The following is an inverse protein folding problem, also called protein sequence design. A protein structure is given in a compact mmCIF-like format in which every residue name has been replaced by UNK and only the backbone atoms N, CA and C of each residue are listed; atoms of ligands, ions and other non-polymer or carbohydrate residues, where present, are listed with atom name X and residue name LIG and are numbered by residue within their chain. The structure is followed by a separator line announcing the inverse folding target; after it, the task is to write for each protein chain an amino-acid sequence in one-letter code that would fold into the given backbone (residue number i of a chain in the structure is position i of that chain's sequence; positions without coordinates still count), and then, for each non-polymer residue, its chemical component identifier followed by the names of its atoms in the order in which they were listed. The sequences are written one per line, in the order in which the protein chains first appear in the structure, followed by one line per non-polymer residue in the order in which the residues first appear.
data_IF_951417941335
#
_entry.id   IF_951417941335
#
_cell.length_a   1.000
_cell.length_b   1.000
_cell.length_c   1.000
_cell.angle_alpha   90.00
_cell.angle_beta   90.00
_cell.angle_gamma   90.00
#
_symmetry.space_group_name_H-M   'P 1'
#
loop_
_entity.id
_entity.type
_entity.pdbx_description
1 polymer ?
#
# COMPACT_ATOMS: atom_id res chain seq x y z
N UNK A 1 3.29 6.82 -4.85
CA UNK A 1 3.24 5.33 -5.47
C UNK A 1 3.81 4.88 -3.74
N UNK A 2 4.80 5.24 -3.72
CA UNK A 2 5.45 5.03 -2.32
C UNK A 2 4.71 5.40 -1.05
N UNK A 3 4.23 6.24 -1.46
CA UNK A 3 2.71 6.78 0.00
C UNK A 3 2.01 5.87 -0.24
N UNK A 4 1.38 5.33 -0.94
CA UNK A 4 0.35 4.70 -1.44
C UNK A 4 0.25 3.10 -0.65
N UNK A 5 2.08 3.08 -0.43
CA UNK A 5 2.12 1.43 0.17
C UNK A 5 2.47 1.77 1.58
N UNK A 6 2.73 3.02 2.06
CA UNK A 6 3.23 3.34 3.68
C UNK A 6 2.14 4.02 4.25
N UNK A 7 1.54 5.12 3.57
CA UNK A 7 0.62 5.57 4.78
C UNK A 7 -0.65 5.15 4.25
N UNK A 8 -1.42 5.19 5.91
CA UNK A 8 -2.51 3.92 6.11
C UNK A 8 -4.14 4.71 5.37
N UNK A 9 -3.75 6.18 5.18
CA UNK A 9 -5.23 6.97 4.41
C UNK A 9 -4.94 6.23 3.15
N UNK A 10 -4.21 6.43 2.43
CA UNK A 10 -4.09 6.03 0.87
C UNK A 10 -4.31 4.62 0.76
N UNK A 11 -3.51 3.79 1.85
CA UNK A 11 -3.46 2.21 1.55
C UNK A 11 -5.20 1.32 1.30
N UNK A 12 -6.01 2.64 2.76
CA UNK A 12 -6.92 1.52 2.44
C UNK A 12 -7.69 1.72 1.52
N UNK A 13 -7.55 3.07 1.29
CA UNK A 13 -8.58 3.86 0.13
C UNK A 13 -8.34 2.21 -1.42
N UNK A 14 -7.22 2.06 -1.59
CA UNK A 14 -6.73 1.40 -2.44
C UNK A 14 -7.27 -0.12 -2.67
N UNK A 15 -6.57 -0.52 -1.39
CA UNK A 15 -6.70 -2.17 -1.10
C UNK A 15 -7.89 -2.50 -0.46
N UNK A 16 -9.08 -1.57 0.73
CA UNK A 16 -10.12 -1.56 1.01
C UNK A 16 -10.07 -2.29 2.30
N UNK A 17 -9.07 -2.42 3.21
CA UNK A 17 -8.87 -2.84 4.42
C UNK A 17 -7.49 -1.80 5.11
N UNK A 18 -8.23 -1.55 6.71
CA UNK A 18 -7.03 -0.63 7.62
C UNK A 18 -5.31 -1.62 7.75
N UNK A 19 -4.82 -0.72 7.37
CA UNK A 19 -3.49 -0.92 8.00
C UNK A 19 -2.93 -0.24 8.86
N UNK A 20 -1.89 -0.76 9.75
CA UNK A 20 -1.39 0.26 11.02
C UNK A 20 0.81 -0.08 10.77
N UNK A 21 1.45 0.74 10.78
CA UNK A 21 2.87 0.90 10.64
C UNK A 21 3.37 1.50 11.71
N UNK A 22 4.51 0.98 11.70
CA UNK A 22 5.63 1.65 12.51
C UNK A 22 6.73 1.76 11.63
N UNK A 23 6.61 2.91 10.97
CA UNK A 23 7.36 2.91 9.18
C UNK A 23 9.22 3.46 9.67
N UNK A 24 9.56 2.18 10.45
CA UNK A 24 11.24 2.14 10.93
C UNK A 24 11.84 0.65 10.64
N UNK A 25 12.71 0.64 10.64
CA UNK A 25 13.23 -0.55 10.47
C UNK A 25 13.03 -1.37 11.67
N UNK A 26 12.97 -2.68 11.67
CA UNK A 26 12.38 -3.14 13.50
C UNK A 26 11.14 -2.87 13.98
N UNK A 27 10.31 -1.73 13.15
CA UNK A 27 8.87 -1.51 13.05
C UNK A 27 7.62 -2.47 12.59
N UNK A 28 6.52 -2.38 13.20
CA UNK A 28 5.23 -3.34 12.99
C UNK A 28 5.01 -2.88 11.43
N UNK A 29 4.58 -3.85 10.51
CA UNK A 29 3.18 -3.64 9.77
C UNK A 29 2.08 -4.37 9.77
N UNK A 30 1.14 -3.78 10.00
CA UNK A 30 -0.17 -5.02 10.27
C UNK A 30 -1.23 -4.66 9.07
N UNK A 31 -2.08 -6.12 8.66
CA UNK A 31 -2.82 -5.42 8.11
C UNK A 31 -4.05 -5.65 9.05
N UNK A 32 -5.43 -5.11 8.93
CA UNK A 32 -6.28 -4.98 10.10
C UNK A 32 -6.15 -3.85 11.41
N UNK A 33 -4.83 -3.97 11.68
CA UNK A 33 -4.25 -3.61 13.06
C UNK A 33 -3.16 -4.13 13.53
N UNK A 34 -2.39 -3.84 14.72
CA UNK A 34 -1.83 -4.49 15.33
C UNK A 34 -2.07 -5.17 16.85
N UNK A 35 -3.53 -5.24 16.87
CA UNK A 35 -4.14 -5.70 17.49
C UNK A 35 -4.61 -7.27 16.97
N UNK A 36 -4.22 -7.30 16.09
CA UNK A 36 -4.41 -8.73 15.20
C UNK A 36 -3.17 -9.56 15.11
N UNK A 37 -2.99 -10.65 16.05
CA UNK A 37 -1.52 -10.93 16.03
C UNK A 37 -1.07 -11.76 14.94
N UNK A 38 -2.04 -12.72 14.31
CA UNK A 38 -1.36 -13.41 13.69
C UNK A 38 -1.43 -12.38 11.78
N UNK A 39 -1.62 -10.89 12.12
CA UNK A 39 -1.29 -10.14 10.51
C UNK A 39 -0.29 -9.18 11.02
N UNK A 40 0.50 -9.43 11.63
CA UNK A 40 1.68 -8.29 12.10
C UNK A 40 3.24 -9.01 11.70
N UNK A 41 3.80 -8.05 10.58
CA UNK A 41 5.17 -8.29 10.36
C UNK A 41 5.84 -7.47 10.87
N UNK A 42 7.28 -7.53 10.75
CA UNK A 42 8.14 -6.69 11.16
C UNK A 42 9.10 -6.04 9.66
N UNK A 43 9.14 -4.84 9.52
CA UNK A 43 10.38 -4.05 8.42
C UNK A 43 11.27 -4.74 8.89
N UNK A 44 12.07 -4.99 7.93
CA UNK A 44 12.91 -5.86 7.97
C UNK A 44 14.60 -4.83 6.94
N UNK A 45 13.74 -4.03 6.39
CA UNK A 45 14.33 -2.95 4.83
C UNK A 45 13.35 -2.31 5.10
N UNK A 46 13.63 -0.73 4.89
CA UNK A 46 13.03 0.36 4.81
C UNK A 46 13.35 1.39 3.89
N UNK A 47 13.70 1.87 2.53
CA UNK A 47 14.29 2.67 2.08
C UNK A 47 13.02 3.82 1.18
N UNK A 48 13.00 4.83 1.85
CA UNK A 48 11.95 5.94 1.22
C UNK A 48 12.04 6.06 -0.25
N UNK A 49 10.88 6.03 -0.72
CA UNK A 49 10.69 6.12 -2.14
C UNK A 49 11.19 5.15 -3.08
N UNK A 50 12.06 3.75 -2.40
CA UNK A 50 12.51 2.98 -2.74
C UNK A 50 12.49 1.26 -2.77
N UNK A 51 12.34 1.24 -1.53
CA UNK A 51 11.83 -0.57 -1.11
C UNK A 51 11.25 -0.16 0.33
N UNK A 52 10.64 -1.30 0.62
CA UNK A 52 10.80 -2.31 1.36
C UNK A 52 10.45 -3.38 1.81
N UNK A 53 10.52 -3.95 2.73
CA UNK A 53 10.61 -5.82 3.00
C UNK A 53 10.23 -6.01 4.47
N UNK A 54 9.10 -6.63 4.16
CA UNK A 54 8.07 -7.61 5.49
C UNK A 54 8.42 -8.83 5.89
N UNK A 55 9.11 -8.90 6.72
CA UNK A 55 9.18 -10.66 7.28
C UNK A 55 8.24 -10.83 8.64
N UNK A 56 7.53 -12.30 7.61
CA UNK A 56 6.45 -12.54 8.38
C UNK A 56 6.39 -13.71 9.45
N UNK A 57 7.89 -13.98 9.49
CA UNK A 57 8.45 -15.57 10.07
C UNK A 57 8.14 -16.12 9.11
N UNK A 58 6.86 -16.56 8.79
CA UNK A 58 6.82 -18.10 7.47
C UNK A 58 7.27 -17.53 6.09
N UNK A 59 7.34 -16.25 5.42
CA UNK A 59 6.91 -15.70 4.47
C UNK A 59 7.99 -14.26 4.43
N UNK A 60 8.53 -13.83 3.34
CA UNK A 60 9.15 -12.10 3.24
C UNK A 60 8.39 -11.66 2.05
N UNK A 61 8.10 -10.43 2.10
CA UNK A 61 7.17 -9.80 0.97
C UNK A 61 8.28 -8.83 1.13
N UNK A 62 8.69 -8.40 -0.39
CA UNK A 62 9.55 -7.51 -0.61
C UNK A 62 8.34 -6.19 -1.62
N UNK A 63 9.07 -5.10 -1.31
CA UNK A 63 7.72 -4.47 -2.52
C UNK A 63 9.63 -2.90 -2.74
N UNK A 64 9.25 -3.00 -4.23
CA UNK A 64 10.67 -2.51 -5.07
C UNK A 64 9.99 -1.35 -5.88
N UNK A 65 10.93 -0.09 -6.08
CA UNK A 65 9.78 1.31 -6.64
C UNK A 65 11.20 1.06 -7.35
N UNK A 66 11.28 1.45 -8.91
CA UNK A 66 12.33 1.86 -9.33
C UNK A 66 11.47 3.29 -10.43
N UNK A 67 12.53 4.05 -10.62
CA UNK A 67 11.98 4.97 -11.71
C UNK A 67 12.58 4.55 -12.57
N UNK A 68 11.64 5.17 -14.24
CA UNK A 68 12.30 4.83 -15.20
C UNK A 68 11.05 5.68 -16.36
N UNK A 69 11.53 6.38 -17.19
CA UNK A 69 11.19 7.42 -18.06
C UNK A 69 9.97 8.27 -17.64
N UNK A 70 9.65 8.96 -15.97
CA UNK A 70 8.89 9.48 -15.54
C UNK A 70 7.62 8.34 -14.98
N UNK A 71 7.94 7.45 -15.04
CA UNK A 71 7.13 6.16 -14.77
C UNK A 71 7.69 5.65 -13.82
N UNK A 72 6.90 4.67 -12.95
CA UNK A 72 7.36 3.59 -11.65
C UNK A 72 7.20 2.44 -12.02
N UNK A 73 8.30 1.41 -11.70
CA UNK A 73 8.18 0.06 -11.73
C UNK A 73 8.03 -0.35 -10.72
N UNK A 74 6.97 -1.25 -9.89
CA UNK A 74 6.76 -1.37 -8.87
C UNK A 74 7.22 -2.82 -9.23
N UNK A 75 7.75 -3.83 -8.47
CA UNK A 75 8.21 -4.91 -8.26
C UNK A 75 7.58 -5.65 -6.84
N UNK A 76 6.79 -6.40 -6.95
CA UNK A 76 6.13 -7.39 -5.75
C UNK A 76 6.66 -8.62 -5.62
N UNK A 77 7.35 -8.60 -5.03
CA UNK A 77 8.09 -10.30 -4.65
C UNK A 77 7.56 -10.96 -3.19
N UNK A 78 7.23 -12.12 -3.01
CA UNK A 78 6.81 -12.99 -2.37
C UNK A 78 7.52 -14.17 -1.86
N UNK A 79 8.25 -14.61 -1.08
CA UNK A 79 8.45 -16.27 -0.73
C UNK A 79 7.56 -17.04 0.07
N UNK A 80 8.18 -18.19 0.92
CA UNK A 80 7.32 -19.00 1.55
C UNK A 80 6.16 -19.77 0.76
N UNK A 81 6.74 -19.85 -0.41
CA UNK A 81 5.63 -21.20 -1.06
C UNK A 81 6.37 -22.42 -0.69
N UNK A 82 4.83 -23.27 -0.07
CA UNK A 82 4.93 -24.47 0.34
C UNK A 82 4.37 -25.55 -0.37
N UNK A 83 4.78 -26.13 -1.23
CA UNK A 83 4.57 -27.25 -2.43
C UNK A 83 3.39 -28.24 -1.94
N UNK A 84 3.24 -28.45 -0.40
CA UNK A 84 2.03 -29.02 0.31
C UNK A 84 0.69 -28.03 0.59
N UNK A 85 1.44 -26.90 0.86
CA UNK A 85 0.32 -26.04 1.16
C UNK A 85 0.24 -24.92 0.99
N UNK A 86 0.16 -24.77 -0.71
CA UNK A 86 0.21 -23.12 -1.72
C UNK A 86 -0.30 -22.31 -1.43
N UNK A 87 0.28 -21.03 -0.91
CA UNK A 87 -0.82 -20.05 -0.54
C UNK A 87 -2.08 -18.91 -1.52
N UNK A 88 -2.09 -19.64 -2.37
CA UNK A 88 -3.03 -19.53 -3.74
C UNK A 88 -3.95 -18.48 -3.42
N UNK A 89 -5.00 -18.71 -2.15
CA UNK A 89 -5.85 -17.25 -2.03
C UNK A 89 -5.35 -16.02 -1.48
N UNK A 90 -4.15 -16.51 -0.82
CA UNK A 90 -3.38 -15.12 -0.11
C UNK A 90 -2.96 -14.09 -1.46
N UNK A 91 -2.09 -15.08 -2.44
CA UNK A 91 -1.51 -14.79 -3.73
C UNK A 91 -1.95 -14.10 -4.66
N UNK A 92 -3.25 -14.79 -4.96
CA UNK A 92 -4.16 -14.05 -5.64
C UNK A 92 -4.78 -13.10 -5.41
N UNK A 93 -5.09 -12.99 -4.29
CA UNK A 93 -5.74 -11.51 -3.52
C UNK A 93 -4.37 -10.52 -3.27
N UNK A 94 -3.36 -10.78 -3.57
CA UNK A 94 -2.69 -9.46 -3.56
C UNK A 94 -2.52 -9.04 -4.93
N UNK A 95 -2.26 -10.40 -5.95
CA UNK A 95 -2.24 -9.88 -7.51
C UNK A 95 -3.24 -8.82 -7.77
N UNK A 96 -4.75 -9.21 -6.92
CA UNK A 96 -5.67 -8.55 -7.58
C UNK A 96 -6.00 -6.76 -6.86
N UNK A 97 -4.92 -6.92 -5.88
CA UNK A 97 -4.99 -5.37 -4.85
C UNK A 97 -3.82 -4.68 -5.60
N UNK A 98 -2.59 -5.57 -6.57
CA UNK A 98 -1.46 -4.97 -7.04
C UNK A 98 -2.41 -3.95 -8.53
N UNK A 99 -3.20 -5.09 -9.10
CA UNK A 99 -3.75 -4.19 -10.46
C UNK A 99 -5.22 -2.90 -10.19
N UNK A 100 -5.76 -3.26 -8.31
CA UNK A 100 -6.23 -1.96 -7.97
C UNK A 100 -5.21 -0.64 -7.85
N UNK A 101 -4.16 -0.99 -7.46
CA UNK A 101 -2.94 -0.07 -7.16
C UNK A 101 -2.68 0.93 -8.64
N UNK A 102 -2.55 0.15 -9.50
CA UNK A 102 -2.67 0.72 -10.99
C UNK A 102 -3.95 1.87 -11.19
N UNK A 103 -4.79 1.25 -11.29
CA UNK A 103 -5.67 2.13 -11.38
C UNK A 103 -6.25 3.37 -10.59
N UNK A 104 -5.41 3.13 -9.20
CA UNK A 104 -5.87 3.66 -8.45
C UNK A 104 -4.61 5.31 -8.71
N UNK A 105 -3.80 4.94 -9.21
CA UNK A 105 -2.82 5.95 -9.83
C UNK A 105 -3.10 6.24 -11.12
N UNK A 106 -4.09 6.04 -12.00
CA UNK A 106 -3.72 5.67 -13.40
C UNK A 106 -5.28 6.94 -14.12
N UNK A 107 -6.08 6.11 -12.89
CA UNK A 107 -7.55 6.73 -13.47
C UNK A 107 -7.82 8.20 -12.86
N UNK A 108 -8.40 9.19 -13.31
CA UNK A 108 -8.81 10.30 -12.87
C UNK A 108 -9.65 10.37 -12.00
N UNK A 109 -11.06 9.62 -12.68
CA UNK A 109 -12.54 9.71 -11.77
C UNK A 109 -12.25 7.96 -10.87
N UNK A 110 -11.31 7.56 -10.22
CA UNK A 110 -10.86 6.10 -9.76
C UNK A 110 -11.87 5.95 -8.85
N UNK A 111 -12.64 4.57 -9.15
CA UNK A 111 -13.13 4.00 -7.84
C UNK A 111 -13.41 2.70 -7.26
N UNK A 112 -13.12 2.14 -6.44
CA UNK A 112 -12.49 0.93 -6.03
C UNK A 112 -13.92 0.01 -7.08
N UNK A 113 -13.15 -0.57 -7.26
CA UNK A 113 -13.33 -2.13 -8.25
C UNK A 113 -14.50 -3.27 -7.19
N UNK A 114 -14.01 -2.90 -6.15
CA UNK A 114 -14.54 -4.23 -4.84
C UNK A 114 -15.84 -3.43 -4.38
N UNK A 115 -16.55 -4.17 -4.68
CA UNK A 115 -17.54 -4.03 -4.06
C UNK A 115 -17.56 -4.83 -2.38
N UNK A 116 -17.08 -4.25 -1.12
CA UNK A 116 -17.15 -4.32 0.23
C UNK A 116 -18.59 -4.95 0.26
N UNK A 117 -18.63 -6.41 0.12
CA UNK A 117 -19.98 -7.10 0.56
C UNK A 117 -19.81 -7.38 2.37
N UNK A 118 -21.00 -7.36 3.14
CA UNK A 118 -20.61 -7.80 5.04
C UNK A 118 -20.33 -8.66 4.33
N UNK A 119 -19.60 -9.70 4.38
CA UNK A 119 -19.64 -11.40 4.48
C UNK A 119 -19.72 -11.40 6.40
N UNK A 120 -20.72 -12.73 6.22
CA UNK A 120 -21.43 -12.56 7.51
C UNK A 120 -20.54 -13.42 7.92
N UNK A 121 -19.96 -13.08 9.65
CA UNK A 121 -19.10 -13.90 10.70
C UNK A 121 -17.30 -12.95 10.68
N UNK A 122 -17.22 -11.75 9.42
CA UNK A 122 -16.28 -10.53 9.62
C UNK A 122 -16.23 -9.83 10.62
N UNK A 123 -15.16 -9.37 11.75
CA UNK A 123 -15.51 -8.62 11.93
C UNK A 123 -15.62 -6.91 11.63
N UNK A 124 -16.23 -6.65 11.72
CA UNK A 124 -16.82 -5.09 11.34
C UNK A 124 -15.31 -4.18 11.45
N UNK A 125 -14.36 -4.20 12.27
CA UNK A 125 -12.97 -3.58 12.25
C UNK A 125 -12.23 -3.68 11.00
N UNK A 126 -12.47 -4.85 10.55
CA UNK A 126 -11.47 -4.90 9.52
C UNK A 126 -11.91 -4.89 7.91
N UNK A 127 -13.17 -4.35 7.80
CA UNK A 127 -14.04 -4.00 6.85
C UNK A 127 -14.61 -2.51 6.85
N UNK A 128 -14.07 -1.50 6.19
CA UNK A 128 -14.29 0.52 6.41
C UNK A 128 -15.28 -0.13 5.09
N UNK A 129 -16.24 0.62 5.62
CA UNK A 129 -17.54 0.89 4.15
C UNK A 129 -16.84 2.34 3.42
N UNK A 130 -16.78 2.26 2.01
CA UNK A 130 -16.45 3.40 1.39
C UNK A 130 -17.83 4.44 1.35
N UNK A 131 -17.35 5.27 2.23
CA UNK A 131 -18.20 6.56 1.83
C UNK A 131 -17.77 7.55 1.01
N UNK A 132 -18.38 7.11 0.22
CA UNK A 132 -18.60 8.04 -1.21
C UNK A 132 -18.31 9.63 -1.16
N UNK A 133 -17.08 9.98 -1.03
CA UNK A 133 -15.89 10.98 -1.35
C UNK A 133 -15.46 11.35 -1.95
N UNK A 134 -15.86 11.86 -3.52
CA UNK A 134 -15.00 12.60 -4.24
C UNK A 134 -13.57 12.96 -4.01
N UNK A 135 -12.82 12.50 -3.78
CA UNK A 135 -11.38 13.04 -3.29
C UNK A 135 -11.16 14.01 -4.65
N UNK A 136 -11.14 15.26 -4.52
CA UNK A 136 -10.68 16.07 -5.74
C UNK A 136 -8.92 16.24 -5.23
N UNK A 137 -8.14 15.44 -5.63
CA UNK A 137 -6.75 15.55 -5.71
C UNK A 137 -5.87 16.60 -6.19
N UNK A 138 -6.43 17.72 -6.34
CA UNK A 138 -5.75 18.72 -6.56
C UNK A 138 -5.15 19.84 -6.10
N UNK A 139 -4.02 19.58 -5.02
CA UNK A 139 -3.11 20.74 -5.13
C UNK A 139 -1.78 20.47 -4.27
N UNK A 140 -0.55 20.06 -4.42
CA UNK A 140 0.30 20.16 -4.14
C UNK A 140 1.79 20.41 -4.87
N UNK A 141 1.56 21.08 -5.66
CA UNK A 141 2.96 21.88 -6.63
C UNK A 141 3.37 22.83 -6.15
N UNK A 142 3.94 23.56 -5.33
CA UNK A 142 4.87 24.53 -4.31
C UNK A 142 5.69 24.71 -5.70
N UNK A 143 5.19 25.52 -6.67
CA UNK A 143 6.87 26.09 -7.37
C UNK A 143 7.44 26.88 -6.24
N UNK A 144 8.72 26.51 -5.72
CA UNK A 144 9.45 27.34 -5.36
C UNK A 144 9.80 28.24 -6.64
N UNK A 145 9.54 29.34 -6.50
CA UNK A 145 10.10 30.65 -6.45
C UNK A 145 11.38 31.14 -6.42
N UNK A 146 12.31 31.22 -7.31
CA UNK A 146 13.52 31.73 -7.02
C UNK A 146 13.44 33.49 -7.26
N UNK A 147 14.08 34.09 -6.50
CA UNK A 147 13.83 35.70 -6.42
C UNK A 147 15.57 36.04 -7.56
N UNK A 148 14.84 36.06 -8.47
CA UNK A 148 16.85 36.81 -8.90
C UNK A 148 16.41 38.01 -8.36
N UNK A 149 17.98 38.78 -8.45
CA UNK A 149 18.02 39.92 -7.83
C UNK A 149 19.82 40.33 -7.63
N UNK A 150 19.60 40.68 -9.27
CA UNK A 150 20.85 41.19 -9.16
C UNK A 150 21.10 43.00 -9.09
N UNK A 151 21.67 43.42 -8.79
CA UNK A 151 22.35 45.16 -9.27
C UNK A 151 21.90 45.76 -7.75
N UNK A 152 23.15 46.08 -7.17
CA UNK A 152 23.56 47.70 -7.13
C UNK A 152 24.66 47.43 -6.89
#
# INVERSE_FOLDING_TARGET
MYDALVEPELFRQWFGVTMEIEPAVGGRWAMGGFHLENSVARIVELVPGKKVVLDWGALVETWELAGSAGRTYFTFVQSGFDDEHPPYAKWMGWLARVGELRRFHELPDWRPTVLQHEIPGTPREILVPHLHRSADRRRGSARLTQPNGQER
#
